data_IF_184895284724
#
_entry.id   IF_184895284724
#
_cell.length_a   1.000
_cell.length_b   1.000
_cell.length_c   1.000
_cell.angle_alpha   90.00
_cell.angle_beta   90.00
_cell.angle_gamma   90.00
#
_symmetry.space_group_name_H-M   'P 1'
#
loop_
_entity.id
_entity.type
_entity.pdbx_description
1 polymer ?
#
# COMPACT_ATOMS: atom_id res chain seq x y z
N UNK A 1 -14.88 -6.07 -3.93
CA UNK A 1 -13.73 -7.22 -4.33
C UNK A 1 -12.56 -6.65 -3.78
N UNK A 2 -11.76 -7.65 -3.37
CA UNK A 2 -10.70 -7.69 -2.48
C UNK A 2 -9.81 -8.97 -3.52
N UNK A 3 -8.76 -8.04 -4.23
CA UNK A 3 -7.98 -9.05 -4.72
C UNK A 3 -7.51 -9.93 -4.49
N UNK A 4 -6.94 -11.09 -5.06
CA UNK A 4 -6.78 -12.47 -4.34
C UNK A 4 -5.25 -12.21 -4.08
N UNK A 5 -4.69 -13.13 -3.02
CA UNK A 5 -3.41 -13.14 -2.59
C UNK A 5 -2.55 -14.02 -3.29
N UNK A 6 -1.46 -12.90 -4.45
CA UNK A 6 -0.41 -12.92 -5.19
C UNK A 6 -0.41 -12.32 -6.56
N UNK A 7 -2.10 -11.98 -6.80
CA UNK A 7 -2.20 -10.79 -7.90
C UNK A 7 -1.69 -9.36 -7.79
N UNK A 8 -1.11 -8.94 -8.72
CA UNK A 8 -0.51 -7.46 -8.82
C UNK A 8 -1.32 -6.72 -8.44
N UNK A 9 -1.23 -5.67 -7.76
CA UNK A 9 -2.00 -4.82 -7.18
C UNK A 9 -1.06 -3.14 -6.64
N UNK A 10 -2.06 -2.38 -6.58
CA UNK A 10 -1.35 -1.02 -6.24
C UNK A 10 -0.49 -1.40 -4.95
N UNK A 11 -1.07 -2.04 -4.09
CA UNK A 11 -0.85 -1.96 -2.81
C UNK A 11 0.46 -3.34 -2.54
N UNK A 12 0.93 -3.87 -3.25
CA UNK A 12 1.81 -4.60 -3.14
C UNK A 12 3.03 -4.00 -4.67
N UNK A 13 2.88 -2.41 -4.86
CA UNK A 13 4.28 -1.95 -5.18
C UNK A 13 4.67 -1.26 -4.84
N UNK A 14 6.46 -1.32 -5.02
CA UNK A 14 7.31 -0.69 -4.50
C UNK A 14 7.10 1.24 -3.92
N UNK A 15 5.70 1.43 -5.51
CA UNK A 15 6.11 3.03 -5.54
C UNK A 15 4.75 3.24 -4.85
N UNK A 16 3.95 2.50 -4.37
CA UNK A 16 2.54 2.96 -3.93
C UNK A 16 2.30 3.47 -2.10
N UNK A 17 2.16 4.53 -1.94
CA UNK A 17 2.40 5.24 -0.73
C UNK A 17 0.41 5.07 -0.09
N UNK A 18 0.77 4.49 1.07
CA UNK A 18 -1.11 3.86 1.52
C UNK A 18 -1.30 4.99 2.57
N UNK A 19 -2.48 6.02 2.51
CA UNK A 19 -2.60 6.47 2.95
C UNK A 19 -3.49 6.07 4.92
N UNK A 20 -3.17 6.43 5.70
CA UNK A 20 -3.54 6.27 6.93
C UNK A 20 -4.13 7.59 7.74
N UNK A 21 -5.20 7.36 8.44
CA UNK A 21 -5.75 8.50 9.46
C UNK A 21 -5.26 7.81 10.74
N UNK A 22 -5.21 9.05 11.65
CA UNK A 22 -4.73 8.53 13.25
C UNK A 22 -6.01 8.63 14.24
N UNK A 23 -6.62 7.39 14.95
CA UNK A 23 -7.08 7.39 16.02
C UNK A 23 -6.89 7.67 17.55
N UNK A 24 -7.31 8.71 17.97
CA UNK A 24 -6.38 9.06 19.10
C UNK A 24 -6.91 8.20 20.28
N UNK A 25 -6.28 7.75 21.02
CA UNK A 25 -6.48 7.06 22.58
C UNK A 25 -6.27 5.43 21.82
N UNK A 26 -5.87 5.34 20.86
CA UNK A 26 -5.48 3.24 20.35
C UNK A 26 -4.20 3.38 20.81
N UNK A 27 -3.49 2.61 20.98
CA UNK A 27 -2.13 1.78 20.94
C UNK A 27 -1.09 1.43 19.76
N UNK A 28 -2.45 1.31 18.61
CA UNK A 28 -2.00 0.98 17.82
C UNK A 28 -2.93 2.22 16.79
N UNK A 29 -2.49 3.58 16.48
CA UNK A 29 -3.61 4.20 16.32
C UNK A 29 -3.66 4.31 14.30
N UNK A 30 -2.90 4.06 13.65
CA UNK A 30 -3.08 4.13 12.13
C UNK A 30 -4.04 3.55 11.65
N UNK A 31 -5.03 3.68 10.98
CA UNK A 31 -5.92 3.09 10.40
C UNK A 31 -5.36 3.05 8.66
N UNK A 32 -5.44 2.20 8.00
CA UNK A 32 -5.36 2.44 6.65
C UNK A 32 -6.82 2.44 5.90
N UNK A 33 -6.55 3.50 5.05
CA UNK A 33 -7.56 4.43 4.34
C UNK A 33 -7.96 3.73 2.90
N UNK A 34 -8.79 3.42 2.72
CA UNK A 34 -8.97 2.83 1.12
C UNK A 34 -8.59 4.02 0.23
N UNK A 35 -7.32 4.38 0.24
CA UNK A 35 -7.25 5.05 -1.19
C UNK A 35 -5.27 5.75 -0.54
N UNK A 36 -4.62 5.80 -1.91
CA UNK A 36 -3.23 6.15 -1.45
C UNK A 36 -2.38 7.05 -2.97
N UNK A 37 -1.77 7.12 -3.34
CA UNK A 37 -1.04 7.61 -4.12
C UNK A 37 0.20 7.11 -4.49
N UNK A 38 0.20 7.07 -6.22
CA UNK A 38 1.42 6.32 -6.95
C UNK A 38 2.92 7.69 -6.70
N UNK A 39 3.96 7.14 -6.38
CA UNK A 39 4.78 8.21 -6.56
C UNK A 39 5.90 8.11 -7.93
N UNK A 40 5.21 7.47 -8.67
CA UNK A 40 6.06 7.16 -9.89
C UNK A 40 5.03 6.97 -11.56
N UNK A 41 4.71 7.92 -12.18
CA UNK A 41 4.39 8.82 -12.30
C UNK A 41 3.81 9.31 -10.57
N UNK A 42 3.90 10.51 -10.30
CA UNK A 42 3.77 11.45 -9.24
C UNK A 42 2.57 11.72 -9.36
N UNK A 43 1.29 11.60 -8.72
CA UNK A 43 0.53 12.55 -8.48
C UNK A 43 -0.73 11.82 -9.39
N UNK A 44 -0.56 10.17 -9.92
CA UNK A 44 -1.92 9.26 -10.25
C UNK A 44 -2.77 8.96 -9.12
N UNK A 45 -3.75 9.46 -9.15
CA UNK A 45 -4.55 8.55 -8.03
C UNK A 45 -4.93 7.20 -8.39
N UNK A 46 -4.42 6.74 -7.09
CA UNK A 46 -4.66 5.25 -6.78
C UNK A 46 -5.64 4.92 -6.20
N UNK A 47 -6.64 4.40 -6.89
CA UNK A 47 -7.50 3.92 -6.13
C UNK A 47 -7.62 2.17 -5.83
N UNK A 48 -7.52 1.99 -4.39
CA UNK A 48 -7.09 0.67 -4.00
C UNK A 48 -7.57 -0.51 -5.20
N UNK A 49 -8.37 -0.65 -6.08
CA UNK A 49 -8.78 -1.74 -7.03
C UNK A 49 -8.94 -1.71 -8.63
N UNK A 50 -7.60 -0.32 -8.76
CA UNK A 50 -7.24 0.55 -10.33
C UNK A 50 -5.90 -1.19 -10.79
N UNK A 51 -6.19 -1.57 -11.63
CA UNK A 51 -5.02 -2.34 -12.06
C UNK A 51 -3.65 -1.51 -12.46
N UNK A 52 -2.87 -2.21 -11.96
CA UNK A 52 -1.60 -2.03 -12.33
C UNK A 52 -1.01 -0.92 -13.21
N UNK A 53 -0.47 -0.02 -12.52
CA UNK A 53 0.04 0.89 -14.16
C UNK A 53 1.57 0.24 -14.60
N UNK A 54 1.89 0.89 -15.57
CA UNK A 54 3.34 0.08 -16.68
C UNK A 54 4.44 0.40 -15.64
N UNK A 55 4.66 0.99 -14.89
CA UNK A 55 5.99 0.95 -13.73
C UNK A 55 5.13 -0.02 -12.82
N UNK A 56 4.77 -0.84 -12.20
CA UNK A 56 4.74 -2.06 -11.29
C UNK A 56 5.87 -2.26 -11.04
N UNK A 57 6.65 -2.12 -10.05
CA UNK A 57 7.49 -3.02 -9.39
C UNK A 57 7.25 -3.10 -7.76
N UNK A 58 7.13 -4.92 -7.79
CA UNK A 58 6.40 -5.75 -6.46
C UNK A 58 7.61 -5.12 -5.56
N UNK A 59 6.98 -4.66 -4.52
CA UNK A 59 8.07 -4.57 -3.50
C UNK A 59 8.68 -5.83 -3.06
N UNK A 60 9.97 -5.94 -2.94
CA UNK A 60 10.36 -6.74 -2.27
C UNK A 60 10.22 -6.99 -0.73
N UNK A 61 9.33 -8.25 -0.07
CA UNK A 61 9.48 -8.23 1.12
C UNK A 61 10.23 -8.61 1.93
N UNK A 62 11.34 -7.53 2.30
CA UNK A 62 12.63 -8.01 2.94
C UNK A 62 12.13 -8.91 4.02
N UNK A 63 12.52 -9.64 4.44
CA UNK A 63 12.69 -10.25 5.68
C UNK A 63 13.17 -10.08 7.10
N UNK A 64 12.90 -8.62 7.20
CA UNK A 64 13.44 -7.84 8.03
C UNK A 64 12.44 -7.32 9.57
N UNK A 65 11.28 -7.99 9.33
CA UNK A 65 10.26 -7.07 9.63
C UNK A 65 9.87 -7.98 10.83
N UNK A 66 10.41 -9.15 11.36
CA UNK A 66 9.82 -10.62 12.01
C UNK A 66 10.59 -10.24 13.71
N UNK A 67 11.25 -9.07 13.42
CA UNK A 67 11.60 -8.81 14.89
C UNK A 67 10.84 -7.53 15.42
N UNK A 68 9.85 -7.49 16.34
CA UNK A 68 9.77 -6.85 16.79
C UNK A 68 9.57 -7.70 18.44
N UNK A 69 10.44 -7.91 19.38
CA UNK A 69 10.82 -7.48 20.90
C UNK A 69 10.65 -9.15 21.16
#
# INVERSE_FOLDING_TARGET
MRAKLGEPACETCKYFVQHYYKLEGLKNPFIKVNCGHCIYPRLKKCEPCSAVCEHYERAELSEGLLKIK
#
